data_IF_183508471391
#
_entry.id   IF_183508471391
#
_cell.length_a   1.000
_cell.length_b   1.000
_cell.length_c   1.000
_cell.angle_alpha   90.00
_cell.angle_beta   90.00
_cell.angle_gamma   90.00
#
_symmetry.space_group_name_H-M   'P 1'
#
loop_
_entity.id
_entity.type
_entity.pdbx_description
1 polymer ?
#
# COMPACT_ATOMS: atom_id res chain seq x y z
N UNK A 1 14.06 5.51 -5.36
CA UNK A 1 14.18 5.45 -6.29
C UNK A 1 13.69 6.71 -6.92
N UNK A 2 13.68 6.94 -8.82
CA UNK A 2 12.66 7.52 -9.33
C UNK A 2 11.27 6.83 -9.19
N UNK A 3 10.42 7.73 -9.82
CA UNK A 3 9.12 7.07 -10.31
C UNK A 3 9.17 6.06 -10.91
N UNK A 4 10.18 6.02 -11.99
CA UNK A 4 10.31 4.33 -13.17
C UNK A 4 10.80 3.85 -12.78
N UNK A 5 11.88 3.74 -11.80
CA UNK A 5 12.49 2.60 -11.51
C UNK A 5 12.02 1.94 -10.12
N UNK A 6 10.86 2.37 -9.49
CA UNK A 6 10.18 2.29 -8.53
C UNK A 6 9.11 1.55 -8.75
N UNK A 7 8.47 1.46 -10.09
CA UNK A 7 7.06 1.19 -10.45
C UNK A 7 7.71 0.17 -11.46
N UNK A 8 9.16 -0.31 -12.37
CA UNK A 8 9.77 -1.65 -12.58
C UNK A 8 9.73 -2.75 -11.58
N UNK A 9 10.53 -1.81 -10.06
CA UNK A 9 10.89 -2.83 -9.37
C UNK A 9 9.68 -3.48 -8.15
N UNK A 10 8.21 -3.13 -8.38
CA UNK A 10 7.41 -3.38 -7.33
C UNK A 10 6.18 -4.23 -8.69
N UNK A 11 5.92 -2.96 -9.30
CA UNK A 11 5.05 -3.62 -10.50
C UNK A 11 4.88 -5.11 -10.93
N UNK A 12 5.66 -5.69 -10.59
CA UNK A 12 5.59 -7.46 -11.38
C UNK A 12 5.34 -8.33 -10.07
N UNK A 13 5.86 -7.91 -8.92
CA UNK A 13 5.07 -8.44 -7.58
C UNK A 13 3.75 -7.99 -7.62
N UNK A 14 3.55 -6.90 -7.57
CA UNK A 14 1.92 -6.39 -7.76
C UNK A 14 0.86 -7.42 -8.66
N UNK A 15 1.38 -6.88 -10.24
CA UNK A 15 0.27 -7.80 -10.94
C UNK A 15 0.18 -9.36 -11.01
N UNK A 16 1.43 -9.68 -10.00
CA UNK A 16 1.43 -11.19 -10.12
C UNK A 16 0.38 -11.74 -8.72
N UNK A 17 -0.18 -10.59 -7.59
CA UNK A 17 -0.29 -10.95 -6.12
C UNK A 17 -1.90 -10.42 -6.13
N UNK A 18 -2.38 -8.70 -6.75
CA UNK A 18 -3.32 -8.60 -6.59
C UNK A 18 -4.58 -8.67 -7.39
N UNK A 19 -4.63 -9.81 -8.55
CA UNK A 19 -5.32 -10.08 -9.27
C UNK A 19 -6.00 -11.36 -8.40
N UNK A 20 -5.32 -12.44 -7.62
CA UNK A 20 -5.63 -13.15 -6.56
C UNK A 20 -7.38 -12.75 -6.03
N UNK A 21 -7.01 -11.67 -5.66
CA UNK A 21 -7.79 -10.67 -4.41
C UNK A 21 -8.65 -9.50 -5.00
N UNK A 22 -8.59 -9.74 -6.14
CA UNK A 22 -9.17 -8.85 -6.92
C UNK A 22 -9.53 -7.11 -6.89
N UNK A 23 -8.03 -6.88 -6.57
CA UNK A 23 -7.72 -5.57 -6.02
C UNK A 23 -6.91 -4.83 -7.18
N UNK A 24 -7.13 -3.60 -7.69
CA UNK A 24 -6.65 -2.45 -8.81
C UNK A 24 -4.86 -2.71 -8.33
N UNK A 25 -4.07 -3.25 -9.76
CA UNK A 25 -2.39 -2.92 -8.86
C UNK A 25 -2.28 -1.35 -9.20
N UNK A 26 -2.60 -0.80 -9.11
CA UNK A 26 -2.26 0.86 -9.32
C UNK A 26 -2.73 1.78 -8.50
N UNK A 27 -3.36 0.90 -7.59
CA UNK A 27 -3.66 1.81 -6.32
C UNK A 27 -2.77 0.91 -5.30
N UNK A 28 -2.20 -0.31 -5.20
CA UNK A 28 -1.06 -0.90 -4.67
C UNK A 28 0.09 -0.15 -5.00
N UNK A 29 0.56 0.16 -6.28
CA UNK A 29 1.56 0.58 -6.79
C UNK A 29 1.66 1.93 -6.06
N UNK A 30 0.63 2.84 -6.39
CA UNK A 30 0.42 4.25 -5.84
C UNK A 30 0.58 4.31 -4.18
N UNK A 31 0.24 3.14 -3.30
CA UNK A 31 -0.20 3.55 -2.17
C UNK A 31 1.40 3.33 -1.86
N UNK A 32 1.81 2.35 -2.43
CA UNK A 32 2.94 1.80 -2.10
C UNK A 32 4.73 2.89 -2.16
N UNK A 33 4.22 3.70 -3.57
CA UNK A 33 4.71 4.60 -3.91
C UNK A 33 4.77 6.04 -3.04
N UNK A 34 3.54 6.61 -2.72
CA UNK A 34 2.82 7.45 -1.56
C UNK A 34 3.89 7.18 -0.16
N UNK A 35 3.19 6.07 0.57
CA UNK A 35 3.73 5.25 1.84
C UNK A 35 5.18 5.31 1.64
N UNK A 36 5.78 4.69 1.26
CA UNK A 36 7.45 5.03 1.12
C UNK A 36 8.07 5.80 0.40
N UNK A 37 8.03 7.06 -0.10
CA UNK A 37 8.35 8.15 -0.50
C UNK A 37 8.91 7.35 -1.55
N UNK A 38 8.72 6.90 -2.76
CA UNK A 38 9.21 6.28 -3.83
C UNK A 38 10.38 5.26 -3.26
N UNK A 39 10.35 4.01 -2.35
CA UNK A 39 10.81 3.11 -1.79
C UNK A 39 11.77 3.79 -0.59
N UNK A 40 12.10 5.11 -0.91
CA UNK A 40 13.12 5.90 -0.02
C UNK A 40 13.13 6.05 1.45
N UNK A 41 12.33 5.66 2.14
CA UNK A 41 11.43 5.66 3.51
C UNK A 41 11.00 4.40 3.70
N UNK A 42 11.02 3.19 2.96
CA UNK A 42 10.35 1.78 3.72
C UNK A 42 11.18 1.31 4.56
N UNK A 43 10.49 0.31 5.50
CA UNK A 43 10.96 0.02 6.22
C UNK A 43 11.19 -1.58 5.89
N UNK A 44 12.79 -1.77 6.76
CA UNK A 44 13.41 -3.02 6.22
C UNK A 44 14.19 -3.38 4.74
N UNK A 45 13.28 -4.54 4.44
CA UNK A 45 13.67 -4.41 3.09
C UNK A 45 12.66 -4.03 1.92
N UNK A 46 11.08 -4.31 2.59
CA UNK A 46 10.17 -4.50 1.74
C UNK A 46 9.03 -4.22 2.34
N UNK A 47 9.04 -3.47 3.45
CA UNK A 47 7.54 -2.60 4.60
C UNK A 47 7.60 -1.22 3.24
N UNK A 48 6.65 -1.47 2.92
CA UNK A 48 6.56 -0.19 1.48
C UNK A 48 5.22 0.69 2.29
N UNK A 49 4.56 0.19 3.00
CA UNK A 49 3.50 0.12 3.12
C UNK A 49 2.90 0.41 4.98
N UNK A 50 4.29 1.02 4.91
CA UNK A 50 4.31 1.04 6.87
C UNK A 50 3.20 0.20 7.73
N UNK A 51 3.30 -0.96 7.43
CA UNK A 51 2.91 -1.70 8.20
C UNK A 51 2.95 -2.24 9.43
N UNK A 52 2.65 -1.90 10.44
CA UNK A 52 2.69 -2.39 11.63
C UNK A 52 2.32 -3.96 12.13
N UNK A 53 3.65 -4.88 12.81
CA UNK A 53 3.33 -6.22 13.31
C UNK A 53 1.78 -6.19 13.89
N UNK A 54 1.43 -7.71 13.42
CA UNK A 54 -0.30 -7.78 13.34
C UNK A 54 0.01 -9.05 14.57
N UNK A 55 1.08 -9.66 14.96
CA UNK A 55 1.58 -11.04 16.28
C UNK A 55 1.33 -12.13 15.15
N UNK A 56 1.92 -12.08 14.04
CA UNK A 56 2.32 -12.89 13.05
C UNK A 56 3.03 -12.68 12.72
N UNK A 57 4.35 -13.91 11.78
CA UNK A 57 5.36 -13.51 11.00
C UNK A 57 6.38 -12.89 12.13
N UNK A 58 7.96 -12.23 11.18
CA UNK A 58 8.60 -11.61 11.38
C UNK A 58 8.24 -9.86 11.70
N UNK A 59 9.39 -9.41 12.46
CA UNK A 59 9.40 -7.96 12.74
C UNK A 59 10.27 -7.26 12.78
N UNK A 60 10.82 -6.19 12.60
CA UNK A 60 11.73 -5.38 12.93
C UNK A 60 11.05 -4.26 14.14
N UNK A 61 12.01 -3.70 14.60
CA UNK A 61 11.94 -2.84 15.53
C UNK A 61 12.22 -1.26 14.97
N UNK A 62 11.99 -0.28 14.98
CA UNK A 62 11.68 0.89 14.48
C UNK A 62 11.26 1.60 15.18
N UNK A 63 12.62 3.33 15.49
CA UNK A 63 12.57 4.40 16.09
C UNK A 63 11.01 5.20 14.97
N UNK A 64 10.18 5.50 15.54
CA UNK A 64 8.98 6.23 14.64
C UNK A 64 8.59 7.22 15.80
N UNK A 65 8.13 8.90 14.88
CA UNK A 65 7.31 9.71 16.02
C UNK A 65 5.86 9.15 15.67
N UNK A 66 4.93 9.12 16.70
CA UNK A 66 3.41 9.04 17.10
C UNK A 66 3.17 10.12 17.74
N UNK A 67 2.08 10.91 17.07
CA UNK A 67 0.98 11.70 17.14
C UNK A 67 -0.04 10.71 18.56
N UNK A 68 0.42 11.37 19.59
CA UNK A 68 -0.52 10.49 20.65
C UNK A 68 -1.49 11.88 20.91
N UNK A 69 -2.30 11.82 21.59
CA UNK A 69 -3.07 12.43 22.77
C UNK A 69 -2.60 14.15 22.49
N UNK A 70 -2.71 14.63 21.11
CA UNK A 70 -2.47 16.17 20.87
C UNK A 70 -0.41 16.71 20.65
N UNK A 71 -0.28 15.69 20.87
CA UNK A 71 1.59 15.00 20.79
C UNK A 71 2.46 14.52 20.18
N UNK A 72 3.69 14.72 19.28
CA UNK A 72 4.36 14.20 18.88
C UNK A 72 5.66 13.40 20.25
N UNK A 73 5.32 11.97 19.90
CA UNK A 73 5.97 11.05 20.84
C UNK A 73 7.29 10.40 19.99
N UNK A 74 8.19 10.03 20.03
CA UNK A 74 9.48 9.42 19.81
C UNK A 74 9.30 7.94 20.33
N UNK A 75 9.05 7.20 19.68
CA UNK A 75 8.48 5.58 19.82
C UNK A 75 9.26 4.21 19.20
N UNK A 76 9.66 3.35 19.93
CA UNK A 76 10.11 1.89 19.05
C UNK A 76 8.73 1.19 19.02
N UNK A 77 8.44 1.13 18.35
CA UNK A 77 7.44 0.09 17.12
C UNK A 77 7.67 -0.80 16.60
N UNK A 78 6.91 -1.79 16.63
CA UNK A 78 7.01 -3.52 15.68
C UNK A 78 6.39 -2.83 14.43
N UNK A 79 7.02 -3.12 13.30
CA UNK A 79 7.20 -3.29 11.69
C UNK A 79 6.66 -4.46 11.27
N UNK A 80 5.94 -4.64 10.45
CA UNK A 80 6.15 -6.54 9.55
C UNK A 80 7.37 -6.40 8.95
N UNK A 81 8.44 -7.32 8.76
CA UNK A 81 9.60 -7.43 8.05
C UNK A 81 8.97 -8.57 6.91
N UNK A 82 9.39 -8.39 5.92
CA UNK A 82 8.55 -8.93 4.46
C UNK A 82 10.67 -9.50 4.46
N UNK A 83 10.33 -10.80 3.72
CA UNK A 83 11.09 -11.36 2.98
C UNK A 83 11.25 -11.18 1.58
N UNK A 84 10.40 -10.97 0.57
CA UNK A 84 10.28 -10.26 -0.75
C UNK A 84 9.01 -9.39 -1.23
N UNK A 85 8.74 -8.64 -2.10
CA UNK A 85 7.88 -7.59 -2.83
C UNK A 85 6.46 -8.25 -2.69
N UNK A 86 6.35 -9.97 -2.89
CA UNK A 86 4.99 -10.50 -3.13
C UNK A 86 4.65 -10.38 -1.55
N UNK A 87 5.50 -10.89 -0.57
CA UNK A 87 4.73 -11.02 0.33
C UNK A 87 4.18 -9.47 1.33
N UNK A 88 4.95 -8.80 0.97
CA UNK A 88 4.40 -7.07 1.11
C UNK A 88 3.04 -6.73 0.39
N UNK A 89 3.15 -7.48 -0.38
CA UNK A 89 2.06 -6.65 -1.61
C UNK A 89 0.48 -7.58 -1.27
N UNK A 90 1.14 -9.20 -0.70
CA UNK A 90 -0.08 -9.90 -0.11
C UNK A 90 -0.86 -9.30 0.78
N UNK A 91 0.13 -9.11 1.96
CA UNK A 91 -0.19 -8.71 3.12
C UNK A 91 -0.89 -7.50 2.90
N UNK A 92 -0.51 -6.41 1.80
CA UNK A 92 -1.39 -5.37 1.64
C UNK A 92 -2.69 -5.90 0.92
N UNK A 93 -2.83 -6.87 0.03
CA UNK A 93 -4.12 -7.48 -0.21
C UNK A 93 -5.12 -8.11 0.88
N UNK A 94 -4.90 -8.75 1.92
CA UNK A 94 -4.86 -8.85 2.98
C UNK A 94 -5.59 -8.24 3.92
N UNK A 95 -4.77 -7.14 4.42
CA UNK A 95 -5.37 -5.82 5.15
C UNK A 95 -6.86 -5.43 4.59
N UNK A 96 -6.77 -4.99 2.97
CA UNK A 96 -7.85 -3.94 2.20
C UNK A 96 -8.97 -5.18 1.77
N UNK A 97 -9.05 -6.79 1.94
CA UNK A 97 -9.88 -7.36 1.72
C UNK A 97 -10.37 -8.40 3.04
N UNK A 98 -9.69 -8.07 4.51
CA UNK A 98 -9.84 -8.81 5.43
C UNK A 98 -10.66 -8.15 6.05
N UNK A 99 -9.64 -6.71 6.24
CA UNK A 99 -9.93 -6.23 7.51
C UNK A 99 -11.42 -5.77 7.52
N UNK A 100 -12.86 -5.18 8.25
CA UNK A 100 -14.01 -5.18 7.97
C UNK A 100 -13.91 -3.61 7.38
N UNK A 101 -13.24 -2.44 8.65
CA UNK A 101 -13.12 -0.93 8.10
C UNK A 101 -12.63 -0.71 6.19
N UNK A 102 -12.64 -1.84 5.45
CA UNK A 102 -12.14 -1.43 4.30
C UNK A 102 -13.44 -2.45 2.79
N UNK A 103 -14.55 -2.81 4.09
CA UNK A 103 -15.15 -3.79 3.08
C UNK A 103 -16.24 -2.65 2.30
N UNK A 104 -16.29 -1.79 2.65
CA UNK A 104 -17.30 -0.54 1.72
C UNK A 104 -16.43 -0.21 0.31
N UNK A 105 -15.17 0.20 0.23
CA UNK A 105 -14.25 0.23 -0.85
C UNK A 105 -14.30 -0.94 -1.91
N UNK A 106 -14.62 -1.89 -1.13
CA UNK A 106 -15.01 -3.59 -2.39
C UNK A 106 -16.16 -3.20 -3.07
N UNK A 107 -17.05 -3.19 -2.86
CA UNK A 107 -18.05 -2.17 -3.71
C UNK A 107 -17.93 -1.49 -4.75
N UNK A 108 -16.52 -1.41 -5.15
CA UNK A 108 -16.54 -0.32 -5.97
C UNK A 108 -15.02 -0.80 -6.85
N UNK A 109 -14.89 -2.39 -6.76
CA UNK A 109 -13.49 -2.60 -7.91
C UNK A 109 -13.69 -2.31 -8.76
N UNK A 110 -14.56 -1.77 -10.08
CA UNK A 110 -14.61 -2.15 -10.94
C UNK A 110 -14.57 -0.84 -11.70
N UNK A 111 -14.37 0.59 -10.37
CA UNK A 111 -14.33 1.49 -10.60
C UNK A 111 -13.21 2.46 -9.33
N UNK A 112 -12.03 2.28 -9.94
CA UNK A 112 -10.60 2.57 -9.43
C UNK A 112 -10.67 4.30 -8.37
N UNK A 113 -11.46 5.06 -8.87
CA UNK A 113 -11.67 6.37 -8.54
C UNK A 113 -12.60 6.27 -7.28
N UNK A 114 -13.64 5.86 -7.46
CA UNK A 114 -14.58 5.50 -6.35
C UNK A 114 -14.05 4.29 -4.92
N UNK A 115 -13.80 3.10 -6.16
CA UNK A 115 -12.68 2.72 -4.83
C UNK A 115 -11.39 3.19 -3.60
N UNK A 116 -11.04 4.11 -4.31
CA UNK A 116 -9.93 4.78 -3.93
C UNK A 116 -10.48 6.15 -2.85
N UNK A 117 -11.56 6.40 -3.25
CA UNK A 117 -12.37 7.64 -2.70
C UNK A 117 -12.57 7.27 -1.05
N UNK A 118 -13.68 5.51 -1.28
CA UNK A 118 -13.86 4.89 0.31
C UNK A 118 -13.03 4.45 1.07
N UNK A 119 -11.72 4.25 0.02
CA UNK A 119 -10.71 3.54 1.21
C UNK A 119 -9.61 4.43 1.42
N UNK A 120 -9.56 5.58 1.46
CA UNK A 120 -8.71 6.76 1.57
C UNK A 120 -8.82 6.96 3.25
N UNK A 121 -10.31 7.24 3.63
CA UNK A 121 -10.93 8.14 4.95
C UNK A 121 -10.48 6.56 5.94
N UNK A 122 -10.33 5.47 5.22
CA UNK A 122 -9.81 4.88 6.37
C UNK A 122 -8.52 4.20 6.89
N UNK A 123 -7.80 4.33 6.27
CA UNK A 123 -6.30 4.10 5.45
C UNK A 123 -5.27 5.44 6.25
N UNK A 124 -6.05 6.36 5.82
CA UNK A 124 -5.34 7.89 6.40
C UNK A 124 -6.09 8.96 6.75
N UNK A 125 -5.61 9.85 8.06
CA UNK A 125 -6.27 10.83 8.47
C UNK A 125 -5.69 12.00 7.43
N UNK A 126 -5.22 11.82 6.48
CA UNK A 126 -5.33 13.02 5.52
C UNK A 126 -6.41 13.08 4.39
N UNK A 127 -7.06 14.85 4.44
CA UNK A 127 -8.35 14.91 3.73
C UNK A 127 -7.87 14.53 2.08
N UNK A 128 -6.55 14.77 1.93
CA UNK A 128 -6.36 14.84 0.17
C UNK A 128 -5.30 13.56 0.06
N UNK A 129 -5.78 12.36 1.07
CA UNK A 129 -5.00 11.04 0.70
C UNK A 129 -5.77 10.62 -0.62
N UNK A 130 -6.75 10.55 -1.11
CA UNK A 130 -7.71 9.78 -2.28
C UNK A 130 -6.93 11.05 -3.45
N UNK A 131 -6.88 12.15 -3.18
CA UNK A 131 -6.12 12.84 -4.87
C UNK A 131 -5.00 12.62 -4.92
N UNK A 132 -4.12 12.31 -3.76
CA UNK A 132 -2.48 12.22 -3.97
C UNK A 132 -2.38 10.45 -4.51
N UNK A 133 -3.51 9.91 -4.61
CA UNK A 133 -3.52 8.18 -4.83
C UNK A 133 -3.74 8.59 -6.32
N UNK A 134 -4.72 8.91 -6.59
CA UNK A 134 -4.88 9.68 -7.92
C UNK A 134 -4.71 9.87 -8.37
N UNK A 135 -3.88 11.07 -8.55
CA UNK A 135 -2.82 11.91 -8.83
C UNK A 135 -1.67 11.09 -9.53
N UNK A 136 -0.89 10.24 -8.47
CA UNK A 136 -0.03 9.15 -8.56
C UNK A 136 0.10 8.20 -9.24
N UNK A 137 -1.24 7.69 -9.51
CA UNK A 137 -2.01 6.75 -10.49
C UNK A 137 -2.11 7.26 -12.26
N UNK A 138 -2.16 8.45 -12.28
CA UNK A 138 -3.03 9.43 -13.46
C UNK A 138 -1.08 10.00 -14.09
N UNK A 139 -0.58 10.47 -13.13
CA UNK A 139 0.91 10.91 -13.69
C UNK A 139 2.03 9.86 -13.74
N UNK A 140 1.55 8.62 -13.69
CA UNK A 140 2.25 7.47 -13.91
C UNK A 140 1.63 6.31 -14.79
N UNK A 141 0.46 7.03 -15.35
CA UNK A 141 -0.38 5.92 -16.11
C UNK A 141 -0.98 4.65 -15.56
N UNK A 142 -0.64 4.14 -14.29
CA UNK A 142 -0.78 2.87 -13.22
C UNK A 142 -2.25 1.77 -13.48
N UNK A 143 -2.91 2.89 -14.30
CA UNK A 143 -4.04 1.79 -14.44
C UNK A 143 -3.72 0.64 -16.30
N UNK A 144 -2.24 1.26 -16.60
CA UNK A 144 -2.59 0.36 -17.67
C UNK A 144 -1.80 -1.14 -16.81
N UNK A 145 -1.73 -1.37 -15.57
CA UNK A 145 -1.28 -2.88 -14.87
C UNK A 145 -2.71 -3.56 -14.42
N UNK A 146 -3.83 -2.63 -14.01
CA UNK A 146 -5.25 -3.06 -13.66
C UNK A 146 -5.53 -3.99 -14.99
N UNK A 147 -5.90 -4.93 -14.36
CA UNK A 147 -6.29 -6.37 -15.33
C UNK A 147 -5.52 -7.30 -15.98
N UNK A 148 -4.27 -6.85 -15.85
CA UNK A 148 -3.31 -7.80 -16.48
C UNK A 148 -3.16 -8.91 -15.59
N UNK A 149 -3.60 -10.01 -16.04
CA UNK A 149 -3.57 -11.83 -15.37
C UNK A 149 -2.13 -11.85 -15.49
N UNK A 150 -1.60 -12.68 -14.04
CA UNK A 150 -0.31 -13.15 -14.47
C UNK A 150 -0.05 -14.05 -15.68
N UNK A 151 1.10 -13.74 -16.73
CA UNK A 151 1.40 -15.11 -17.93
C UNK A 151 1.11 -16.00 -17.22
N UNK A 152 0.39 -17.21 -17.94
CA UNK A 152 0.29 -18.22 -17.80
C UNK A 152 1.56 -19.00 -18.03
#
# INVERSE_FOLDING_TARGET
MDPDEFIAWLAPAACSVCPAYRLPVSVCVAQAALESGWGKYRIGNYNLFGRKYNGSGSYIEEVTEEYINGEWLTVTAKFQDYTSLGEAVEDWCILITQEPAYALCLDFLDNVEQFVYTLAPVYATDPNYADKILATINANNLTQYDGRQPPN
#
